data_IF_141739729269
#
_entry.id   IF_141739729269
#
_cell.length_a   1.000
_cell.length_b   1.000
_cell.length_c   1.000
_cell.angle_alpha   90.00
_cell.angle_beta   90.00
_cell.angle_gamma   90.00
#
_symmetry.space_group_name_H-M   'P 1'
#
loop_
_entity.id
_entity.type
_entity.pdbx_description
1 polymer ?
#
# COMPACT_ATOMS: atom_id res chain seq x y z
N UNK A 1 22.02 2.48 -7.42
CA UNK A 1 22.14 1.25 -8.99
C UNK A 1 21.93 2.45 -9.37
N UNK A 2 20.88 3.23 -9.89
CA UNK A 2 20.70 4.02 -10.97
C UNK A 2 21.46 5.20 -11.80
N UNK A 3 22.44 6.05 -10.74
CA UNK A 3 23.79 6.76 -11.56
C UNK A 3 24.56 6.22 -11.84
N UNK A 4 24.96 4.69 -11.47
CA UNK A 4 26.24 4.09 -12.42
C UNK A 4 25.37 3.72 -13.54
N UNK A 5 24.24 3.65 -13.71
CA UNK A 5 23.63 2.90 -15.24
C UNK A 5 23.74 4.27 -16.16
N UNK A 6 22.77 5.35 -15.19
CA UNK A 6 22.84 6.48 -16.38
C UNK A 6 24.29 7.40 -16.63
N UNK A 7 25.59 6.70 -15.67
CA UNK A 7 26.70 7.39 -16.41
C UNK A 7 27.46 6.23 -17.22
N UNK A 8 26.97 4.98 -16.63
CA UNK A 8 27.06 4.19 -18.02
C UNK A 8 26.71 3.93 -19.53
N UNK A 9 25.58 4.38 -19.37
CA UNK A 9 24.49 5.03 -20.94
C UNK A 9 25.38 6.26 -21.47
N UNK A 10 25.99 7.54 -20.78
CA UNK A 10 26.41 8.81 -21.09
C UNK A 10 27.66 8.32 -21.50
N UNK A 11 28.62 7.46 -20.92
CA UNK A 11 30.33 7.86 -20.96
C UNK A 11 30.76 5.94 -21.60
N UNK A 12 29.72 5.28 -21.60
CA UNK A 12 30.33 4.23 -22.11
C UNK A 12 30.03 2.96 -21.13
N UNK A 13 29.80 1.78 -21.81
CA UNK A 13 29.48 0.38 -20.81
C UNK A 13 31.12 -0.05 -20.59
N UNK A 14 32.22 0.35 -20.94
CA UNK A 14 33.78 -0.02 -20.81
C UNK A 14 33.85 0.83 -19.31
N UNK A 15 33.75 2.10 -18.70
CA UNK A 15 33.53 2.76 -17.81
C UNK A 15 33.51 1.70 -16.68
N UNK A 16 34.42 1.49 -15.59
CA UNK A 16 33.77 1.43 -14.49
C UNK A 16 33.62 1.94 -13.27
N UNK A 17 32.80 1.39 -12.48
CA UNK A 17 31.70 2.54 -11.45
C UNK A 17 32.03 1.34 -10.20
N UNK A 18 32.51 2.12 -9.22
CA UNK A 18 32.52 1.65 -7.62
C UNK A 18 31.34 1.54 -7.32
N UNK A 19 30.81 0.66 -7.12
CA UNK A 19 29.60 0.39 -5.76
C UNK A 19 30.07 -0.17 -4.48
N UNK A 20 29.46 1.37 -3.64
CA UNK A 20 30.11 0.40 -2.04
C UNK A 20 28.87 0.97 -1.35
N UNK A 21 28.41 -0.43 -1.03
CA UNK A 21 27.19 -0.69 -0.24
C UNK A 21 27.72 -1.20 1.43
N UNK A 22 26.87 -0.88 2.25
CA UNK A 22 26.87 -0.90 3.66
C UNK A 22 26.28 -2.70 3.95
N UNK A 23 25.47 -2.83 3.00
CA UNK A 23 24.51 -3.91 2.82
C UNK A 23 25.07 -5.28 2.72
N UNK A 24 24.90 -6.26 3.20
CA UNK A 24 25.10 -7.56 2.10
C UNK A 24 24.23 -7.93 0.70
N UNK A 25 22.87 -6.83 0.73
CA UNK A 25 22.82 -6.90 -0.49
C UNK A 25 22.15 -5.91 -0.97
N UNK A 26 21.87 -5.70 -2.71
CA UNK A 26 22.03 -4.55 -2.64
C UNK A 26 20.81 -3.66 -2.91
N UNK A 27 20.30 -2.69 -3.51
CA UNK A 27 18.86 -2.47 -3.89
C UNK A 27 17.66 -1.45 -3.11
N UNK A 28 18.27 -1.64 -1.90
CA UNK A 28 18.00 -0.85 -0.50
C UNK A 28 16.32 -1.34 -0.32
N UNK A 29 15.37 -0.52 -0.87
CA UNK A 29 13.93 -1.15 -0.80
C UNK A 29 13.15 -1.84 -1.42
N UNK A 30 14.10 -2.19 -2.89
CA UNK A 30 13.93 -2.85 -3.54
C UNK A 30 13.45 -4.31 -3.77
N UNK A 31 13.32 -5.15 -2.34
CA UNK A 31 13.64 -6.31 -2.35
C UNK A 31 12.12 -7.01 -2.14
N UNK A 32 12.39 -8.73 -2.19
CA UNK A 32 10.98 -9.57 -2.91
C UNK A 32 11.64 -10.63 -1.69
N UNK A 33 10.28 -11.56 -1.41
CA UNK A 33 10.37 -12.95 -0.51
C UNK A 33 10.33 -13.89 -1.71
N UNK A 34 10.77 -14.61 -2.15
CA UNK A 34 10.49 -15.91 -2.14
C UNK A 34 10.00 -17.41 -1.54
N UNK A 35 9.08 -18.01 -1.58
CA UNK A 35 8.17 -18.80 -0.96
C UNK A 35 8.13 -20.17 -2.09
N UNK A 36 8.39 -21.04 -1.35
CA UNK A 36 8.10 -22.65 -1.96
C UNK A 36 7.24 -23.03 -1.13
N UNK A 37 5.88 -23.06 -2.01
CA UNK A 37 4.66 -24.23 -1.13
C UNK A 37 4.10 -24.73 -2.18
N UNK A 38 4.05 -26.20 -1.57
CA UNK A 38 3.50 -27.25 -3.25
C UNK A 38 3.98 -26.83 -4.27
N UNK A 39 5.06 -27.10 -4.33
CA UNK A 39 5.93 -26.82 -5.91
C UNK A 39 5.83 -25.56 -6.79
N UNK A 40 4.53 -24.62 -5.66
CA UNK A 40 4.54 -23.37 -6.46
C UNK A 40 5.69 -22.37 -5.58
N UNK A 41 6.39 -21.87 -6.83
CA UNK A 41 6.88 -20.61 -6.13
C UNK A 41 6.02 -19.36 -5.81
N UNK A 42 5.71 -18.92 -4.45
CA UNK A 42 5.19 -17.56 -4.60
C UNK A 42 6.09 -16.28 -4.30
N UNK A 43 5.61 -15.28 -4.90
CA UNK A 43 6.56 -13.99 -4.52
C UNK A 43 6.06 -12.85 -3.90
N UNK A 44 6.06 -12.72 -2.35
CA UNK A 44 5.81 -11.62 -1.77
C UNK A 44 6.77 -10.13 -1.67
N UNK A 45 6.29 -9.21 -0.80
CA UNK A 45 7.05 -7.83 -0.54
C UNK A 45 7.89 -8.09 0.17
N UNK A 46 9.31 -8.15 0.22
CA UNK A 46 10.21 -7.57 0.98
C UNK A 46 10.36 -6.62 2.05
N UNK A 47 10.25 -5.12 1.24
CA UNK A 47 10.09 -3.84 1.49
C UNK A 47 9.09 -3.05 1.21
N UNK A 48 9.77 -2.45 -0.27
CA UNK A 48 8.39 -1.76 -0.76
C UNK A 48 7.33 -2.69 -2.03
N UNK A 49 6.11 -2.20 -1.93
CA UNK A 49 5.05 -2.84 -2.03
C UNK A 49 4.70 -3.04 -3.63
N UNK A 50 4.51 -1.67 -3.77
CA UNK A 50 3.88 -1.93 -5.41
C UNK A 50 4.12 -0.49 -6.08
N UNK A 51 4.83 -0.20 -7.35
CA UNK A 51 4.77 1.17 -8.27
C UNK A 51 3.52 1.91 -7.99
N UNK A 52 3.31 2.35 -7.60
CA UNK A 52 2.40 3.52 -7.30
C UNK A 52 1.96 4.38 -9.18
N UNK A 53 1.10 4.09 -10.34
CA UNK A 53 0.61 4.80 -11.22
C UNK A 53 2.16 4.69 -11.90
N UNK A 54 2.44 3.62 -12.41
CA UNK A 54 3.94 3.78 -13.49
C UNK A 54 3.68 3.94 -14.38
N UNK A 55 2.56 4.21 -15.44
CA UNK A 55 2.39 4.77 -16.25
C UNK A 55 2.36 6.41 -16.58
N UNK A 56 2.22 6.78 -15.07
CA UNK A 56 2.04 8.16 -14.97
C UNK A 56 3.71 8.99 -14.58
N UNK A 57 4.94 8.31 -14.14
CA UNK A 57 5.45 8.20 -14.20
C UNK A 57 6.33 8.97 -15.01
N UNK A 58 7.75 9.63 -14.93
CA UNK A 58 8.19 10.75 -15.43
C UNK A 58 8.72 9.37 -16.54
N UNK A 59 9.13 10.01 -18.12
CA UNK A 59 9.71 9.35 -19.54
C UNK A 59 10.84 8.91 -19.07
N UNK A 60 11.70 9.53 -18.11
CA UNK A 60 13.35 8.78 -18.12
C UNK A 60 12.93 7.58 -16.73
N UNK A 61 12.24 7.23 -15.84
CA UNK A 61 11.92 6.57 -15.16
C UNK A 61 11.04 5.27 -15.99
N UNK A 62 10.39 5.32 -17.12
CA UNK A 62 9.75 4.64 -18.38
C UNK A 62 10.81 3.61 -18.69
N UNK A 63 11.84 4.70 -19.07
CA UNK A 63 12.85 4.20 -20.11
C UNK A 63 13.97 3.18 -19.72
N UNK A 64 13.67 3.89 -18.26
CA UNK A 64 14.71 2.96 -16.76
C UNK A 64 13.99 1.57 -17.12
N UNK A 65 13.05 1.39 -16.62
CA UNK A 65 12.06 -0.06 -16.62
C UNK A 65 12.46 -0.79 -17.58
N UNK A 66 11.48 0.16 -18.78
CA UNK A 66 11.84 -0.80 -20.14
C UNK A 66 13.20 -1.04 -20.52
N UNK A 67 14.34 -0.30 -20.06
CA UNK A 67 15.85 -0.93 -20.01
C UNK A 67 16.21 -2.30 -19.67
N UNK A 68 16.00 -2.12 -18.43
CA UNK A 68 16.05 -3.33 -17.82
C UNK A 68 15.37 -4.64 -17.93
N UNK A 69 14.18 -4.70 -18.71
CA UNK A 69 13.68 -5.49 -19.09
C UNK A 69 12.38 -5.80 -18.60
N UNK A 70 11.40 -4.24 -17.71
CA UNK A 70 10.22 -4.80 -17.20
C UNK A 70 9.03 -4.32 -17.85
N UNK A 71 8.21 -5.10 -18.22
CA UNK A 71 7.10 -4.72 -19.25
C UNK A 71 5.77 -4.35 -17.99
N UNK A 72 5.71 -3.28 -18.03
CA UNK A 72 4.31 -2.46 -17.30
C UNK A 72 3.30 -3.12 -17.91
N UNK A 73 3.05 -3.41 -18.94
CA UNK A 73 1.73 -3.63 -19.92
C UNK A 73 1.13 -5.35 -18.45
N UNK A 74 2.12 -5.99 -18.82
CA UNK A 74 2.00 -7.23 -17.83
C UNK A 74 1.69 -7.22 -16.64
N UNK A 75 1.42 -5.99 -16.31
CA UNK A 75 0.74 -5.65 -14.76
C UNK A 75 -0.80 -5.47 -15.13
N UNK A 76 -1.08 -5.66 -15.94
CA UNK A 76 -3.11 -5.24 -16.35
C UNK A 76 -3.40 -6.46 -16.22
N UNK A 77 -3.13 -7.78 -16.35
CA UNK A 77 -3.65 -9.05 -16.00
C UNK A 77 -2.99 -9.79 -14.67
N UNK A 78 -1.70 -8.95 -14.25
CA UNK A 78 -1.62 -9.95 -13.05
C UNK A 78 -2.22 -9.77 -11.96
N UNK A 79 -2.65 -8.73 -11.70
CA UNK A 79 -3.58 -8.83 -10.44
C UNK A 79 -5.04 -9.58 -10.82
N UNK A 80 -5.46 -9.94 -9.56
CA UNK A 80 -6.70 -10.60 -9.76
C UNK A 80 -7.72 -9.86 -9.03
N UNK A 81 -8.27 -8.29 -9.84
CA UNK A 81 -8.66 -7.30 -9.62
C UNK A 81 -10.49 -7.89 -8.83
N UNK A 82 -10.65 -8.91 -9.40
CA UNK A 82 -12.23 -9.11 -9.31
C UNK A 82 -11.94 -10.19 -7.38
N UNK A 83 -10.77 -10.62 -7.34
CA UNK A 83 -11.51 -11.48 -6.04
C UNK A 83 -12.00 -11.27 -4.73
N UNK A 84 -11.36 -9.82 -4.34
CA UNK A 84 -12.47 -9.14 -2.86
C UNK A 84 -13.75 -9.24 -3.60
N UNK A 85 -14.20 -8.38 -4.77
CA UNK A 85 -15.82 -8.65 -5.07
C UNK A 85 -16.07 -10.04 -5.42
N UNK A 86 -15.68 -10.96 -5.92
CA UNK A 86 -16.44 -12.68 -5.88
C UNK A 86 -16.17 -13.36 -4.57
N UNK A 87 -15.67 -13.07 -3.67
CA UNK A 87 -15.91 -13.04 -2.07
C UNK A 87 -16.75 -12.13 -1.46
N UNK A 88 -17.00 -11.45 -1.44
CA UNK A 88 -17.45 -10.35 -1.21
C UNK A 88 -17.12 -9.66 0.11
N UNK A 89 -15.75 -9.44 0.37
CA UNK A 89 -14.58 -8.76 0.78
C UNK A 89 -14.33 -7.81 0.98
N UNK A 90 -14.50 -6.98 1.75
CA UNK A 90 -14.44 -5.43 2.22
C UNK A 90 -13.52 -5.27 3.65
N UNK A 91 -13.22 -3.68 3.94
CA UNK A 91 -11.98 -3.89 4.89
C UNK A 91 -13.00 -3.12 6.04
N UNK A 92 -13.05 -3.09 6.98
CA UNK A 92 -13.45 -3.44 8.52
C UNK A 92 -13.34 -2.61 9.35
N UNK A 93 -13.52 -2.25 10.39
CA UNK A 93 -12.84 -1.71 11.64
C UNK A 93 -13.82 -2.50 13.07
N UNK A 94 -12.88 -2.64 13.50
CA UNK A 94 -12.89 -3.58 15.14
C UNK A 94 -12.52 -2.58 16.24
N UNK A 95 -13.71 -2.25 16.98
CA UNK A 95 -13.39 -1.30 18.30
C UNK A 95 -13.92 -2.91 19.45
N UNK A 96 -12.91 -2.87 20.26
CA UNK A 96 -12.85 -3.59 21.47
C UNK A 96 -13.95 -2.76 22.65
N UNK A 97 -13.87 -4.03 23.35
CA UNK A 97 -14.68 -3.42 24.47
C UNK A 97 -13.84 -2.83 25.61
N UNK A 98 -12.27 -2.92 25.57
CA UNK A 98 -11.87 -2.82 26.53
C UNK A 98 -11.20 -0.81 26.53
N UNK A 99 -11.54 -0.89 25.34
CA UNK A 99 -11.14 0.75 25.03
C UNK A 99 -12.50 1.83 24.32
N UNK A 100 -13.53 0.83 23.71
CA UNK A 100 -14.56 1.17 23.53
C UNK A 100 -15.66 0.91 24.29
N UNK A 101 -15.80 0.39 24.77
CA UNK A 101 -16.86 -0.08 25.87
C UNK A 101 -17.40 -1.47 25.44
N UNK A 102 -17.77 -1.87 24.13
CA UNK A 102 -18.10 -2.66 23.60
C UNK A 102 -17.80 -3.42 22.39
N UNK A 103 -17.98 -4.51 22.27
CA UNK A 103 -17.04 -5.00 21.04
C UNK A 103 -17.75 -4.89 19.75
N UNK A 104 -17.15 -4.18 18.70
CA UNK A 104 -18.38 -3.98 17.66
C UNK A 104 -17.57 -3.72 16.36
N UNK A 105 -17.67 -4.55 15.24
CA UNK A 105 -17.10 -4.25 13.91
C UNK A 105 -18.08 -3.54 13.31
N UNK A 106 -17.58 -2.57 12.84
CA UNK A 106 -17.80 -1.40 11.71
C UNK A 106 -18.16 -1.63 10.16
N UNK A 107 -18.69 -1.89 9.22
CA UNK A 107 -18.33 -2.27 7.77
C UNK A 107 -18.06 -0.41 6.94
N UNK A 108 -16.78 -0.17 7.66
CA UNK A 108 -16.14 1.02 7.28
C UNK A 108 -15.08 0.74 7.77
N UNK A 109 -13.55 1.51 6.97
CA UNK A 109 -12.50 1.18 7.06
C UNK A 109 -11.50 2.32 7.97
N UNK A 110 -12.23 3.50 7.63
CA UNK A 110 -12.15 4.67 7.83
C UNK A 110 -10.89 5.01 7.33
N UNK A 111 -10.12 3.96 6.29
CA UNK A 111 -8.91 4.58 5.96
C UNK A 111 -9.39 4.45 3.83
N UNK A 112 -8.30 4.96 3.61
CA UNK A 112 -8.34 4.96 2.07
C UNK A 112 -7.77 3.26 1.17
N UNK A 113 -7.98 1.94 2.09
CA UNK A 113 -7.17 1.11 1.37
C UNK A 113 -7.32 0.37 -0.32
N UNK A 114 -8.45 1.26 -0.55
CA UNK A 114 -8.86 0.96 -1.80
C UNK A 114 -7.54 1.81 -3.02
N UNK A 115 -7.49 2.71 -2.82
CA UNK A 115 -5.82 3.38 -2.85
C UNK A 115 -4.41 2.50 -3.12
N UNK A 116 -4.01 1.44 -2.15
CA UNK A 116 -3.29 0.97 -1.70
C UNK A 116 -3.47 -0.80 -1.90
N UNK A 117 -4.80 -1.54 -1.75
CA UNK A 117 -5.31 -2.29 -1.80
C UNK A 117 -5.80 -3.04 -3.45
N UNK A 118 -4.88 -3.26 -4.07
CA UNK A 118 -5.51 -3.26 -5.98
C UNK A 118 -6.64 -4.45 -5.84
N UNK A 119 -8.00 -4.25 -6.37
CA UNK A 119 -9.24 -4.76 -6.32
C UNK A 119 -10.00 -4.56 -5.34
N UNK A 120 -9.52 -4.39 -4.13
CA UNK A 120 -10.07 -4.31 -3.10
C UNK A 120 -11.00 -2.87 -3.11
N UNK A 121 -12.79 -3.21 -2.63
CA UNK A 121 -13.54 -2.19 -3.17
C UNK A 121 -13.80 -1.38 -1.80
N UNK A 122 -14.21 -0.06 -2.28
CA UNK A 122 -14.28 1.13 -1.25
C UNK A 122 -15.47 0.45 -0.59
N UNK A 123 -15.42 1.66 0.70
CA UNK A 123 -16.31 1.16 2.16
C UNK A 123 -18.14 1.15 0.83
N UNK A 124 -18.81 0.17 1.82
CA UNK A 124 -20.32 0.26 1.12
C UNK A 124 -20.89 1.22 2.60
N UNK A 125 -21.11 1.84 3.45
CA UNK A 125 -20.77 2.80 4.37
C UNK A 125 -20.66 3.87 3.80
N UNK A 126 -21.52 5.10 3.74
CA UNK A 126 -20.97 6.48 3.95
C UNK A 126 -20.23 7.06 5.81
N UNK A 127 -19.63 7.71 4.81
CA UNK A 127 -18.70 8.38 6.76
C UNK A 127 -19.49 8.59 7.41
N UNK A 128 -20.86 9.30 7.38
CA UNK A 128 -21.83 9.61 8.24
C UNK A 128 -22.93 8.48 8.78
N UNK A 129 -22.97 7.21 7.78
CA UNK A 129 -23.84 6.37 8.77
C UNK A 129 -22.42 5.58 9.16
N UNK A 130 -21.40 5.13 8.87
CA UNK A 130 -20.26 4.69 10.14
C UNK A 130 -19.99 5.14 11.28
N UNK A 131 -20.28 6.71 11.08
CA UNK A 131 -20.06 7.46 12.10
C UNK A 131 -20.84 6.98 13.31
N UNK A 132 -22.70 6.96 12.27
CA UNK A 132 -23.62 6.82 13.40
C UNK A 132 -23.96 5.01 13.50
N UNK A 133 -23.41 4.12 12.87
CA UNK A 133 -22.83 2.93 13.60
C UNK A 133 -22.17 2.94 14.64
N UNK A 134 -21.25 3.79 14.81
CA UNK A 134 -20.18 4.24 16.06
C UNK A 134 -20.68 4.63 16.85
N UNK A 135 -21.91 5.77 17.47
CA UNK A 135 -22.34 6.27 18.17
C UNK A 135 -22.65 6.14 19.39
N UNK A 136 -22.92 5.01 19.41
CA UNK A 136 -23.29 4.31 20.98
C UNK A 136 -21.55 3.91 21.64
N UNK A 137 -20.83 3.71 20.57
CA UNK A 137 -19.36 3.56 21.13
C UNK A 137 -19.08 4.65 22.62
N UNK A 138 -18.51 4.34 23.14
CA UNK A 138 -18.17 4.72 24.69
C UNK A 138 -18.21 6.40 24.67
N UNK A 139 -19.51 6.46 25.38
CA UNK A 139 -20.45 8.74 25.36
C UNK A 139 -19.11 9.41 25.76
N UNK A 140 -19.20 10.51 24.88
CA UNK A 140 -18.21 11.37 25.06
C UNK A 140 -16.66 11.42 24.07
N UNK A 141 -16.64 9.83 23.45
CA UNK A 141 -15.63 10.30 22.33
C UNK A 141 -16.28 10.24 21.09
N UNK A 142 -15.78 11.62 20.28
CA UNK A 142 -15.99 11.43 18.94
C UNK A 142 -15.25 10.87 18.04
N UNK A 143 -15.59 10.55 17.07
CA UNK A 143 -14.80 10.06 15.72
C UNK A 143 -14.01 11.32 15.36
N UNK A 144 -14.29 12.36 15.61
CA UNK A 144 -13.36 13.32 15.08
C UNK A 144 -12.31 13.54 15.73
N UNK A 145 -12.07 12.58 17.19
CA UNK A 145 -10.96 12.65 17.59
C UNK A 145 -9.83 11.53 17.02
N UNK A 146 -8.53 11.83 16.40
CA UNK A 146 -7.81 11.00 15.81
C UNK A 146 -7.90 9.42 15.83
N UNK A 147 -8.36 8.64 14.97
CA UNK A 147 -8.15 7.03 15.13
C UNK A 147 -6.70 6.86 15.13
N UNK A 148 -5.94 6.91 16.11
CA UNK A 148 -4.70 6.02 15.97
C UNK A 148 -4.57 5.13 16.24
N UNK A 149 -4.24 4.26 14.51
CA UNK A 149 -4.40 2.89 13.73
C UNK A 149 -2.98 3.10 13.83
N UNK A 150 -2.63 1.57 14.82
CA UNK A 150 -1.29 1.21 14.90
C UNK A 150 -0.64 0.25 13.41
N UNK A 151 -0.07 0.90 12.71
CA UNK A 151 -0.38 -0.51 11.41
C UNK A 151 1.54 -0.65 11.49
N UNK A 152 2.00 -1.45 11.51
CA UNK A 152 3.40 -2.36 11.52
C UNK A 152 4.16 -1.31 12.01
N UNK A 153 3.62 -0.78 13.86
CA UNK A 153 4.69 -0.05 14.45
C UNK A 153 4.99 1.49 14.39
N UNK A 154 4.31 1.76 13.22
CA UNK A 154 3.80 3.32 12.96
C UNK A 154 2.77 3.52 13.34
N UNK A 155 2.55 4.95 14.38
CA UNK A 155 1.52 5.00 15.09
C UNK A 155 1.06 6.44 13.91
N UNK A 156 -0.17 5.78 13.05
CA UNK A 156 -0.76 6.73 11.96
C UNK A 156 -2.21 7.45 12.42
N UNK A 157 -1.53 9.08 13.17
CA UNK A 157 -2.58 9.97 13.59
C UNK A 157 -3.53 9.75 12.25
N UNK A 158 -4.23 9.32 12.14
CA UNK A 158 -5.65 9.30 11.27
C UNK A 158 -6.36 10.43 12.11
N UNK A 159 -5.89 11.75 11.43
CA UNK A 159 -7.07 12.95 12.32
C UNK A 159 -8.19 12.81 10.97
N UNK A 160 -9.43 12.68 11.48
CA UNK A 160 -10.25 12.35 11.08
C UNK A 160 -11.10 13.59 10.58
N UNK A 161 -10.33 14.70 10.79
CA UNK A 161 -10.32 16.27 11.10
C UNK A 161 -9.91 16.95 9.48
N UNK A 162 -8.98 15.70 8.41
CA UNK A 162 -9.27 16.59 7.20
C UNK A 162 -9.73 15.95 6.10
N UNK A 163 -10.79 15.14 5.95
CA UNK A 163 -11.96 14.96 5.54
C UNK A 163 -13.35 15.45 5.42
N UNK A 164 -13.49 16.53 6.23
CA UNK A 164 -14.98 17.47 5.89
C UNK A 164 -14.31 19.14 6.00
N UNK A 165 -13.52 19.16 5.29
CA UNK A 165 -13.24 20.65 3.90
C UNK A 165 -12.77 20.19 2.89
N UNK A 166 -13.91 20.45 1.63
CA UNK A 166 -13.74 20.04 0.56
C UNK A 166 -12.62 20.70 -0.14
N UNK A 167 -12.54 20.20 -1.19
CA UNK A 167 -12.19 20.56 -2.70
C UNK A 167 -13.36 20.27 -3.63
#
# INVERSE_FOLDING_TARGET
MSAAYFYQQKHGRDKKVLILDNHDDFDGHARRNEHTINDQRRIGYGRSQTLVKPQAAHKIVQDLLKDIGIDIERFKTAYDRDFFKRHDLGANTYFNKQVFGRDKVVAHPYCNYSNYIEGLQGPKLSNEEAQRCSAELRPGWCLRGVLRVKCHGLCVEIHACDLLTGF
#
